data_IF_396789205089
#
_entry.id   IF_396789205089
#
_cell.length_a   1.000
_cell.length_b   1.000
_cell.length_c   1.000
_cell.angle_alpha   90.00
_cell.angle_beta   90.00
_cell.angle_gamma   90.00
#
_symmetry.space_group_name_H-M   'P 1'
#
loop_
_entity.id
_entity.type
_entity.pdbx_description
1 polymer ?
#
# COMPACT_ATOMS: atom_id res chain seq x y z
N UNK A 1 -32.19 1.89 -44.65
CA UNK A 1 -32.17 0.37 -44.00
C UNK A 1 -30.94 0.58 -42.90
N UNK A 2 -29.49 0.58 -44.11
CA UNK A 2 -28.40 0.52 -43.65
C UNK A 2 -28.04 1.83 -42.17
N UNK A 3 -28.65 2.59 -42.39
CA UNK A 3 -28.49 3.80 -41.56
C UNK A 3 -29.55 3.59 -40.16
N UNK A 4 -30.38 3.02 -40.29
CA UNK A 4 -31.00 2.58 -38.78
C UNK A 4 -30.23 1.64 -38.21
N UNK A 5 -29.85 0.68 -38.77
CA UNK A 5 -28.84 -0.52 -38.26
C UNK A 5 -27.99 -0.10 -38.05
N UNK A 6 -26.81 0.59 -38.38
CA UNK A 6 -25.84 1.64 -37.75
C UNK A 6 -25.87 2.71 -36.45
N UNK A 7 -27.24 3.44 -36.27
CA UNK A 7 -27.90 3.74 -35.34
C UNK A 7 -27.90 3.13 -33.77
N UNK A 8 -28.63 1.95 -34.23
CA UNK A 8 -28.52 1.18 -33.07
C UNK A 8 -27.86 0.42 -32.50
N UNK A 9 -26.76 -0.05 -33.65
CA UNK A 9 -24.82 -0.47 -32.87
C UNK A 9 -24.44 0.39 -32.41
N UNK A 10 -24.49 1.93 -32.94
CA UNK A 10 -23.92 2.68 -31.70
C UNK A 10 -24.70 3.11 -30.75
N UNK A 11 -25.57 2.75 -30.57
CA UNK A 11 -26.69 2.82 -29.26
C UNK A 11 -26.06 2.01 -28.20
N UNK A 12 -25.69 0.38 -28.88
CA UNK A 12 -25.63 -0.66 -27.68
C UNK A 12 -24.27 -0.18 -27.43
N UNK A 13 -23.34 0.56 -27.99
CA UNK A 13 -21.69 0.57 -27.18
C UNK A 13 -21.66 1.43 -26.45
N UNK A 14 -22.88 2.48 -26.54
CA UNK A 14 -22.61 3.55 -25.12
C UNK A 14 -23.75 3.20 -23.76
N UNK A 15 -24.76 1.92 -23.91
CA UNK A 15 -24.94 1.62 -22.66
C UNK A 15 -24.04 0.43 -22.20
N UNK A 16 -22.86 0.07 -22.71
CA UNK A 16 -21.77 -0.69 -22.41
C UNK A 16 -21.03 -0.46 -21.28
N UNK A 17 -20.64 1.15 -20.48
CA UNK A 17 -20.18 1.47 -20.07
C UNK A 17 -20.45 2.28 -18.70
N UNK A 18 -21.56 1.77 -17.96
CA UNK A 18 -21.88 2.52 -16.69
C UNK A 18 -22.07 1.33 -15.85
N UNK A 19 -21.30 0.51 -15.02
CA UNK A 19 -21.44 -0.36 -13.82
C UNK A 19 -19.91 0.29 -13.21
N UNK A 20 -19.89 1.18 -12.96
CA UNK A 20 -19.26 1.74 -11.93
C UNK A 20 -19.54 1.84 -10.83
N UNK A 21 -19.40 1.06 -9.41
CA UNK A 21 -19.82 1.08 -8.28
C UNK A 21 -19.71 2.33 -7.40
N UNK A 22 -20.69 3.03 -6.57
CA UNK A 22 -20.37 4.11 -6.08
C UNK A 22 -19.17 4.13 -4.86
N UNK A 23 -18.90 2.66 -4.77
CA UNK A 23 -17.47 2.71 -3.94
C UNK A 23 -16.96 1.65 -4.35
N UNK A 24 -15.75 1.78 -4.55
CA UNK A 24 -14.47 0.65 -5.17
C UNK A 24 -13.42 0.82 -4.80
N UNK A 25 -13.02 -0.49 -4.79
CA UNK A 25 -11.62 -0.92 -4.11
C UNK A 25 -10.59 -1.42 -5.52
N UNK A 26 -9.56 -0.90 -5.59
CA UNK A 26 -8.45 -1.39 -7.34
C UNK A 26 -7.28 -1.51 -6.57
N UNK A 27 -6.73 -2.94 -6.57
CA UNK A 27 -5.73 -2.95 -6.45
C UNK A 27 -4.28 -3.40 -7.49
N UNK A 28 -3.13 -2.98 -7.32
CA UNK A 28 -2.31 -3.26 -7.95
C UNK A 28 -0.94 -2.96 -6.95
N UNK A 29 0.23 -2.85 -7.75
CA UNK A 29 1.59 -3.39 -7.51
C UNK A 29 2.59 -2.40 -8.01
N UNK A 30 4.00 -2.40 -7.34
CA UNK A 30 4.73 -1.24 -7.94
C UNK A 30 6.42 -2.17 -7.28
N UNK A 31 7.41 -1.60 -7.91
CA UNK A 31 8.43 -2.22 -6.98
C UNK A 31 9.85 -0.95 -7.33
N UNK A 32 10.52 -0.89 -5.89
CA UNK A 32 11.57 0.20 -5.56
C UNK A 32 13.15 -0.77 -6.33
N UNK A 33 13.77 -0.39 -7.29
CA UNK A 33 14.61 -1.29 -7.71
C UNK A 33 16.32 -0.80 -7.29
N UNK A 34 16.69 -1.91 -6.88
CA UNK A 34 18.17 -1.74 -5.92
C UNK A 34 18.32 -0.73 -4.72
N UNK A 35 19.27 -0.74 -4.07
CA UNK A 35 19.37 0.25 -2.87
C UNK A 35 20.80 0.66 -2.28
N UNK A 36 20.82 1.57 -2.02
CA UNK A 36 22.39 1.62 -0.81
C UNK A 36 22.12 2.44 0.43
N UNK A 37 23.56 1.75 0.85
CA UNK A 37 23.66 2.78 2.85
C UNK A 37 25.36 2.84 2.60
N UNK A 38 25.46 3.68 3.11
CA UNK A 38 26.80 3.59 3.25
C UNK A 38 27.54 3.29 1.88
N UNK A 39 28.44 2.63 2.34
CA UNK A 39 29.61 2.14 1.24
C UNK A 39 29.40 0.50 0.49
N UNK A 40 27.46 -0.24 0.99
CA UNK A 40 26.78 -0.65 0.88
C UNK A 40 25.83 -0.54 -0.64
N UNK A 41 26.15 -1.29 -1.64
CA UNK A 41 24.84 -1.30 -2.60
C UNK A 41 24.47 -2.43 -2.93
N UNK A 42 23.29 -3.05 -3.28
CA UNK A 42 22.70 -4.15 -3.68
C UNK A 42 21.46 -3.81 -4.72
N UNK A 43 21.21 -5.15 -5.55
CA UNK A 43 20.77 -4.91 -6.75
C UNK A 43 19.59 -5.70 -6.07
N UNK A 44 18.60 -5.47 -5.48
CA UNK A 44 17.62 -6.55 -5.13
C UNK A 44 16.21 -5.29 -5.25
N UNK A 45 14.87 -6.35 -5.63
CA UNK A 45 14.00 -5.55 -6.19
C UNK A 45 12.78 -5.56 -4.66
N UNK A 46 12.37 -4.58 -4.05
CA UNK A 46 11.58 -4.60 -3.27
C UNK A 46 9.93 -4.18 -3.36
N UNK A 47 9.38 -5.57 -3.42
CA UNK A 47 7.94 -5.29 -4.28
C UNK A 47 7.17 -5.01 -3.10
N UNK A 48 6.08 -3.86 -4.03
CA UNK A 48 4.87 -3.86 -3.15
C UNK A 48 3.63 -3.67 -3.45
N UNK A 49 2.86 -4.35 -2.72
CA UNK A 49 1.41 -4.44 -3.17
C UNK A 49 0.76 -3.38 -2.92
N UNK A 50 -0.64 -2.35 -4.21
CA UNK A 50 -1.36 -1.38 -3.71
C UNK A 50 -2.67 -2.03 -3.41
N UNK A 51 -3.23 -1.33 -2.59
CA UNK A 51 -4.78 -1.15 -2.28
C UNK A 51 -5.36 0.39 -2.09
N UNK A 52 -6.16 0.94 -3.14
CA UNK A 52 -6.64 1.77 -3.37
C UNK A 52 -8.16 2.27 -3.30
N UNK A 53 -9.05 2.76 -2.66
CA UNK A 53 -10.43 2.95 -1.99
C UNK A 53 -10.72 4.80 -2.73
N UNK A 54 -11.85 4.24 -3.43
CA UNK A 54 -12.53 5.09 -4.14
C UNK A 54 -14.29 5.04 -4.03
N UNK A 55 -14.32 6.46 -4.20
CA UNK A 55 -15.53 6.82 -4.11
C UNK A 55 -16.70 7.85 -5.81
N UNK A 56 -16.59 7.03 -6.82
CA UNK A 56 -16.80 7.26 -7.75
C UNK A 56 -15.57 7.59 -8.62
N UNK A 57 -14.92 8.20 -9.36
CA UNK A 57 -13.79 8.85 -9.39
C UNK A 57 -12.62 9.36 -8.30
N UNK A 58 -13.26 9.57 -7.27
CA UNK A 58 -12.45 10.27 -6.05
C UNK A 58 -11.79 9.66 -5.33
N UNK A 59 -10.35 9.33 -5.53
CA UNK A 59 -9.62 8.75 -4.44
C UNK A 59 -9.54 8.77 -2.93
N UNK A 60 -9.86 7.86 -1.90
CA UNK A 60 -10.29 8.79 -0.20
C UNK A 60 -8.89 8.37 -0.03
N UNK A 61 -8.71 7.12 -0.25
CA UNK A 61 -7.13 6.39 0.37
C UNK A 61 -6.43 5.53 -0.25
N UNK A 62 -5.16 5.50 0.15
CA UNK A 62 -4.14 4.54 -1.08
C UNK A 62 -3.43 4.31 0.33
N UNK A 63 -2.96 2.58 0.73
CA UNK A 63 -2.39 1.71 1.20
C UNK A 63 -1.58 1.05 0.34
N UNK A 64 -0.24 1.11 0.46
CA UNK A 64 0.92 0.67 -0.47
C UNK A 64 1.71 -0.02 1.02
N UNK A 65 1.94 -1.59 0.44
CA UNK A 65 2.22 -2.20 1.95
C UNK A 65 3.45 -3.14 1.03
N UNK A 66 4.48 -4.09 1.88
CA UNK A 66 5.55 -4.95 2.03
C UNK A 66 5.40 -5.34 2.81
N UNK A 67 6.34 -6.55 3.04
CA UNK A 67 6.99 -7.38 3.95
C UNK A 67 8.30 -7.03 4.09
N UNK A 68 9.10 -7.10 5.16
CA UNK A 68 10.45 -7.45 4.95
C UNK A 68 11.13 -8.34 5.48
N UNK A 69 11.76 -8.90 4.99
CA UNK A 69 12.44 -10.04 5.57
C UNK A 69 13.90 -9.81 6.16
N UNK A 70 14.29 -10.11 6.95
CA UNK A 70 15.79 -9.75 7.91
C UNK A 70 16.59 -10.41 6.85
N UNK A 71 16.66 -11.09 6.10
CA UNK A 71 17.66 -11.76 5.17
C UNK A 71 17.52 -10.50 3.98
N UNK A 72 16.80 -10.13 3.50
CA UNK A 72 16.36 -8.62 2.17
C UNK A 72 17.28 -7.94 2.47
N UNK A 73 18.49 -7.57 1.41
CA UNK A 73 19.28 -6.44 1.96
C UNK A 73 18.59 -4.70 2.24
N UNK A 74 17.16 -4.70 1.21
CA UNK A 74 16.80 -3.67 1.85
C UNK A 74 16.71 -3.58 3.41
N UNK A 75 16.82 -4.69 4.23
CA UNK A 75 16.67 -4.76 5.98
C UNK A 75 18.22 -3.41 6.56
N UNK A 76 18.91 -2.97 5.49
CA UNK A 76 19.90 -2.44 6.00
C UNK A 76 19.14 -1.07 6.01
N UNK A 77 18.59 -0.56 5.51
CA UNK A 77 18.06 0.62 5.96
C UNK A 77 17.00 0.90 6.92
N UNK A 78 17.44 -0.09 7.47
CA UNK A 78 17.19 0.11 9.40
C UNK A 78 18.53 -0.06 10.18
N UNK A 79 18.32 1.09 11.11
CA UNK A 79 19.68 1.34 11.98
C UNK A 79 19.78 0.12 12.88
N UNK A 80 20.43 0.02 13.81
CA UNK A 80 20.75 -0.26 14.97
C UNK A 80 19.88 -0.72 15.98
N UNK A 81 19.37 0.56 16.17
CA UNK A 81 18.35 0.61 17.35
C UNK A 81 16.69 -0.05 16.50
N UNK A 82 16.38 0.75 15.51
CA UNK A 82 15.30 -0.19 14.72
C UNK A 82 15.43 -1.61 14.69
N UNK A 83 16.76 -2.00 14.14
CA UNK A 83 16.74 -3.93 13.74
C UNK A 83 16.49 -3.86 15.62
N UNK A 84 17.07 -3.41 16.58
CA UNK A 84 16.92 -3.75 17.90
C UNK A 84 15.05 -3.70 18.15
N UNK A 85 14.92 -2.93 18.11
CA UNK A 85 12.87 -2.74 18.33
C UNK A 85 12.21 -3.93 17.82
N UNK A 86 12.47 -4.59 16.14
CA UNK A 86 11.83 -5.33 16.07
C UNK A 86 12.96 -6.52 15.70
N UNK A 87 13.53 -6.82 16.40
CA UNK A 87 13.90 -7.87 16.39
C UNK A 87 13.39 -9.19 16.99
N UNK A 88 12.38 -8.90 17.49
CA UNK A 88 11.12 -10.16 18.07
C UNK A 88 9.73 -10.06 17.25
N UNK A 89 9.74 -9.02 15.75
CA UNK A 89 9.06 -9.55 14.85
C UNK A 89 8.75 -10.36 14.21
N UNK A 90 8.07 -11.46 14.13
CA UNK A 90 8.09 -12.65 12.85
C UNK A 90 7.84 -12.15 11.77
N UNK A 91 6.85 -11.08 11.88
CA UNK A 91 6.49 -10.52 10.55
C UNK A 91 6.29 -8.88 10.98
N UNK A 92 7.41 -8.27 9.77
CA UNK A 92 7.76 -6.99 9.63
C UNK A 92 6.81 -6.57 8.14
N UNK A 93 5.74 -5.41 8.59
CA UNK A 93 4.66 -4.61 7.47
C UNK A 93 5.34 -3.64 7.28
N UNK A 94 5.87 -3.31 6.10
CA UNK A 94 6.18 -1.55 5.85
C UNK A 94 4.66 -1.38 5.50
N UNK A 95 4.67 -0.34 5.28
CA UNK A 95 3.13 0.72 4.76
C UNK A 95 3.54 1.93 4.93
N UNK A 96 2.94 2.41 3.57
CA UNK A 96 3.14 3.55 2.99
C UNK A 96 1.42 3.78 2.73
N UNK A 97 0.96 5.21 3.51
CA UNK A 97 -0.57 5.27 3.45
C UNK A 97 -0.84 7.23 3.14
N UNK A 98 -1.46 7.33 1.83
CA UNK A 98 -2.68 8.16 2.08
C UNK A 98 -3.45 8.42 1.92
N UNK A 99 -4.30 9.59 2.26
CA UNK A 99 -5.63 10.27 2.31
C UNK A 99 -6.19 11.21 1.48
N UNK A 100 -6.91 11.04 0.80
CA UNK A 100 -7.67 12.46 0.49
C UNK A 100 -8.47 13.85 1.25
N UNK A 101 -9.16 12.38 2.03
CA UNK A 101 -10.34 12.86 2.90
C UNK A 101 -10.57 12.11 4.14
N UNK A 102 -9.60 12.46 5.40
CA UNK A 102 -9.53 11.35 6.90
C UNK A 102 -10.84 11.15 7.43
N UNK A 103 -11.84 12.26 7.11
CA UNK A 103 -13.52 12.32 7.59
C UNK A 103 -13.97 10.83 6.93
N UNK A 104 -13.54 10.21 5.71
CA UNK A 104 -14.22 9.07 5.21
C UNK A 104 -13.53 7.88 5.01
N UNK A 105 -12.07 8.03 5.71
CA UNK A 105 -11.22 6.94 5.44
C UNK A 105 -9.60 7.71 6.57
N UNK A 106 -9.09 7.10 7.59
CA UNK A 106 -8.29 7.85 8.19
C UNK A 106 -7.16 6.65 8.11
N UNK A 107 -5.94 7.23 8.33
CA UNK A 107 -4.77 6.72 8.77
C UNK A 107 -5.07 5.90 10.75
N UNK A 108 -6.34 6.14 11.11
CA UNK A 108 -6.26 5.72 12.27
C UNK A 108 -7.17 4.27 12.42
N UNK A 109 -7.93 4.23 11.67
CA UNK A 109 -8.95 3.42 11.13
C UNK A 109 -7.83 2.10 10.28
N UNK A 110 -6.98 2.39 9.23
CA UNK A 110 -6.43 1.51 9.21
C UNK A 110 -5.17 1.18 9.76
N UNK A 111 -4.95 1.80 10.78
CA UNK A 111 -4.70 1.51 12.03
C UNK A 111 -4.34 1.02 13.20
N UNK A 112 -6.35 0.89 13.58
CA UNK A 112 -7.01 0.27 14.01
C UNK A 112 -7.12 -0.75 13.91
N UNK A 113 -7.38 -1.33 12.26
CA UNK A 113 -7.35 -2.57 11.98
C UNK A 113 -6.44 -3.52 11.77
N UNK A 114 -5.40 -2.94 12.13
CA UNK A 114 -4.02 -3.69 11.91
C UNK A 114 -3.55 -4.08 13.66
N UNK A 115 -4.18 -2.92 14.19
CA UNK A 115 -3.95 -3.65 15.92
C UNK A 115 -5.29 -4.61 16.36
N UNK A 116 -6.11 -4.74 15.90
CA UNK A 116 -6.93 -5.48 16.05
C UNK A 116 -6.41 -7.20 15.51
N UNK A 117 -5.40 -6.73 14.42
CA UNK A 117 -5.30 -8.12 13.91
C UNK A 117 -4.07 -8.77 14.99
N UNK A 118 -3.29 -7.92 15.88
CA UNK A 118 -2.10 -8.26 16.64
C UNK A 118 -1.00 -7.51 16.34
N UNK A 119 -1.04 -6.84 15.51
CA UNK A 119 0.23 -5.88 14.87
C UNK A 119 0.43 -4.51 15.68
N UNK A 120 1.60 -4.55 15.97
CA UNK A 120 1.81 -3.21 16.81
C UNK A 120 2.95 -2.07 15.92
N UNK A 121 2.48 -0.91 15.98
CA UNK A 121 3.28 0.53 15.41
C UNK A 121 4.80 0.32 15.47
N UNK A 122 5.80 0.62 15.42
CA UNK A 122 6.66 0.83 15.64
C UNK A 122 7.28 2.16 14.52
N UNK A 123 8.55 3.21 15.25
CA UNK A 123 8.79 4.11 14.65
C UNK A 123 10.15 3.72 14.30
N UNK A 124 10.21 4.00 12.62
CA UNK A 124 11.48 3.33 11.99
C UNK A 124 11.87 4.66 10.73
N UNK A 125 12.44 6.04 11.90
CA UNK A 125 12.84 7.45 10.95
C UNK A 125 13.88 6.95 9.80
N UNK A 126 14.93 6.21 10.08
CA UNK A 126 16.18 5.84 9.24
C UNK A 126 15.60 4.99 7.99
N UNK A 127 15.34 3.95 8.13
CA UNK A 127 14.64 3.11 7.39
C UNK A 127 13.79 4.20 6.34
N UNK A 128 11.93 4.85 6.90
CA UNK A 128 11.64 6.15 6.33
C UNK A 128 12.58 7.00 5.45
N UNK A 129 13.01 7.63 5.95
CA UNK A 129 14.37 8.76 5.82
C UNK A 129 15.37 7.90 4.02
N UNK A 130 15.76 6.73 4.46
CA UNK A 130 16.45 6.55 3.19
C UNK A 130 15.76 5.58 1.74
N UNK A 131 13.92 5.13 2.53
CA UNK A 131 13.17 4.95 1.31
C UNK A 131 12.72 6.15 0.83
N UNK A 132 12.40 7.39 1.34
CA UNK A 132 12.06 9.02 1.07
C UNK A 132 12.98 9.41 -0.12
N UNK A 133 14.14 9.38 0.13
CA UNK A 133 15.42 9.89 -0.43
C UNK A 133 15.69 8.86 -1.80
N UNK A 134 14.93 7.94 -1.93
CA UNK A 134 15.20 6.42 -3.08
C UNK A 134 15.22 7.15 -3.99
N UNK A 135 15.29 7.35 -5.67
CA UNK A 135 14.88 8.18 -7.00
C UNK A 135 13.91 7.30 -7.23
N UNK A 136 13.06 6.22 -7.18
CA UNK A 136 11.97 5.49 -7.41
C UNK A 136 10.94 5.81 -6.66
N UNK A 137 11.46 6.34 -5.45
CA UNK A 137 10.06 6.83 -4.24
C UNK A 137 9.58 8.53 -4.81
N UNK A 138 10.37 9.23 -5.65
CA UNK A 138 10.13 10.45 -6.44
C UNK A 138 9.05 10.02 -7.57
N UNK A 139 9.86 9.24 -7.90
CA UNK A 139 9.33 8.49 -9.91
C UNK A 139 7.54 8.18 -9.50
N UNK A 140 7.31 7.35 -8.21
CA UNK A 140 6.36 6.68 -8.23
C UNK A 140 5.39 7.81 -7.17
N UNK A 141 5.71 9.22 -7.02
CA UNK A 141 5.28 10.35 -6.47
C UNK A 141 4.59 10.16 -5.28
N UNK A 142 5.08 9.47 -4.29
CA UNK A 142 4.64 9.02 -3.01
C UNK A 142 5.25 10.22 -1.83
N UNK A 143 5.47 11.01 -2.51
CA UNK A 143 6.06 12.32 -1.18
C UNK A 143 4.84 12.84 -0.07
N UNK A 144 3.82 12.60 0.10
CA UNK A 144 2.38 13.01 0.31
C UNK A 144 2.28 11.35 1.18
N UNK A 145 2.92 10.39 1.48
CA UNK A 145 2.51 9.07 1.54
C UNK A 145 3.34 9.08 3.37
N UNK A 146 2.29 8.88 4.17
CA UNK A 146 3.02 8.49 5.61
C UNK A 146 3.65 7.04 5.90
N UNK A 147 5.34 7.30 6.19
CA UNK A 147 5.56 5.53 5.93
C UNK A 147 5.34 5.04 7.85
N UNK A 148 5.04 3.42 7.90
CA UNK A 148 4.73 3.20 9.39
C UNK A 148 5.64 1.62 8.89
N UNK A 149 6.00 1.04 10.15
CA UNK A 149 6.15 -0.59 10.51
C UNK A 149 5.28 -0.74 11.37
N UNK A 150 4.73 -1.82 11.21
CA UNK A 150 3.63 -2.65 11.81
C UNK A 150 4.44 -3.74 11.89
N UNK A 151 4.90 -4.65 13.40
CA UNK A 151 4.94 -5.49 13.96
C UNK A 151 3.99 -6.95 14.16
N UNK A 152 4.27 -8.27 13.64
CA UNK A 152 3.29 -9.07 14.03
C UNK A 152 4.64 -10.23 15.07
N UNK A 153 4.30 -10.18 16.36
CA UNK A 153 5.33 -11.16 17.21
C UNK A 153 4.49 -12.74 17.28
N UNK A 154 3.68 -12.93 17.33
CA UNK A 154 3.17 -14.32 17.58
C UNK A 154 3.14 -15.48 16.08
N UNK A 155 2.38 -14.80 15.02
CA UNK A 155 2.58 -15.66 13.94
C UNK A 155 3.36 -14.59 12.89
N UNK A 156 3.82 -15.59 11.64
CA UNK A 156 4.64 -15.44 10.61
C UNK A 156 3.57 -15.32 9.74
N UNK A 157 3.82 -14.64 8.69
CA UNK A 157 2.46 -14.89 7.60
C UNK A 157 1.11 -14.38 7.42
N UNK A 158 0.42 -13.97 8.80
CA UNK A 158 -0.98 -13.58 9.29
C UNK A 158 -1.63 -13.25 8.17
N UNK A 159 -2.58 -13.30 7.69
CA UNK A 159 -3.61 -12.95 6.46
C UNK A 159 -4.11 -11.36 7.37
N UNK A 160 -3.68 -10.54 6.62
CA UNK A 160 -4.05 -9.40 6.91
C UNK A 160 -5.75 -8.89 6.20
N UNK A 161 -6.73 -8.47 6.83
CA UNK A 161 -8.12 -7.92 6.45
C UNK A 161 -8.22 -6.57 6.78
N UNK A 162 -8.37 -5.88 5.92
CA UNK A 162 -8.90 -4.55 5.67
C UNK A 162 -10.32 -4.35 5.66
N UNK A 163 -11.34 -3.88 6.08
CA UNK A 163 -12.59 -3.47 5.61
C UNK A 163 -13.12 -1.98 6.11
N UNK A 164 -13.90 -1.53 5.10
CA UNK A 164 -14.64 -0.24 5.86
C UNK A 164 -16.45 -0.19 5.24
N UNK A 165 -17.05 0.66 5.97
CA UNK A 165 -18.37 0.67 5.46
C UNK A 165 -18.11 1.00 3.91
N UNK A 166 -19.30 0.03 3.30
CA UNK A 166 -19.69 0.41 2.28
C UNK A 166 -18.68 0.13 0.91
N UNK A 167 -17.87 -0.62 1.60
CA UNK A 167 -16.92 -0.94 0.93
C UNK A 167 -16.78 -2.70 0.76
N UNK A 168 -15.83 -3.50 -0.19
CA UNK A 168 -15.81 -4.98 -0.57
C UNK A 168 -14.45 -4.69 0.76
N UNK A 169 -14.64 -6.06 1.76
CA UNK A 169 -13.82 -6.51 2.39
C UNK A 169 -12.45 -6.84 1.83
N UNK A 170 -11.53 -6.19 1.73
CA UNK A 170 -9.96 -7.03 1.18
C UNK A 170 -8.95 -7.55 2.18
N UNK A 171 -8.52 -8.70 1.39
CA UNK A 171 -7.19 -9.33 2.02
C UNK A 171 -5.83 -8.61 1.41
N UNK A 172 -5.14 -8.27 1.86
CA UNK A 172 -3.66 -7.88 1.94
C UNK A 172 -2.76 -8.89 1.77
#
# INVERSE_FOLDING_TARGET
MKKITLAFSVLLIIASCSNLTKNMVKSGDFSIRSGAMGSKEWDETLKFNRVSWFHELTMLYDLVYTKIDEKSAFYNWFDNDEKRRISNCNEKLITLSYYLDSSRISHTMVKNKLLDQGYEEYSVPNFTRALKTHPDFEKLSLQLYKVNLYCHKSKANAEIYIDFPNFEKIKL
#
